data_IF_646188398854
#
_entry.id   IF_646188398854
#
_cell.length_a   1.000
_cell.length_b   1.000
_cell.length_c   1.000
_cell.angle_alpha   90.00
_cell.angle_beta   90.00
_cell.angle_gamma   90.00
#
_symmetry.space_group_name_H-M   'P 1'
#
loop_
_entity.id
_entity.type
_entity.pdbx_description
1 polymer ?
#
# COMPACT_ATOMS: atom_id res chain seq x y z
N UNK A 1 -12.31 13.75 5.18
CA UNK A 1 -12.15 12.92 6.08
C UNK A 1 -12.92 12.05 6.01
N UNK A 2 -14.56 12.87 5.45
CA UNK A 2 -15.39 11.50 5.61
C UNK A 2 -15.38 10.21 4.51
N UNK A 3 -14.66 10.36 3.69
CA UNK A 3 -14.43 9.95 2.88
C UNK A 3 -12.87 8.32 3.00
N UNK A 4 -12.14 9.20 3.68
CA UNK A 4 -11.17 8.37 4.58
C UNK A 4 -11.34 7.86 5.39
N UNK A 5 -12.99 7.54 5.92
CA UNK A 5 -13.12 7.26 7.68
C UNK A 5 -14.49 5.78 6.56
N UNK A 6 -15.01 6.09 5.63
CA UNK A 6 -15.52 5.20 4.73
C UNK A 6 -14.51 4.16 4.48
N UNK A 7 -12.99 4.56 3.48
CA UNK A 7 -12.03 3.68 3.58
C UNK A 7 -11.39 3.34 4.72
N UNK A 8 -11.80 3.41 5.47
CA UNK A 8 -10.86 3.10 6.60
C UNK A 8 -11.53 1.94 7.42
N UNK A 9 -13.08 1.83 7.12
CA UNK A 9 -13.72 0.40 7.28
C UNK A 9 -14.05 -0.33 6.10
N UNK A 10 -14.06 0.17 5.25
CA UNK A 10 -13.87 -0.94 3.90
C UNK A 10 -12.58 -1.94 3.97
N UNK A 11 -11.27 -1.35 4.42
CA UNK A 11 -10.44 -1.70 4.40
C UNK A 11 -10.32 -2.82 5.87
N UNK A 12 -11.05 -2.66 6.81
CA UNK A 12 -10.99 -3.22 8.06
C UNK A 12 -11.50 -4.50 7.74
N UNK A 13 -13.26 -4.17 7.22
CA UNK A 13 -13.93 -5.35 6.96
C UNK A 13 -13.54 -6.08 5.44
N UNK A 14 -13.62 -6.03 4.66
CA UNK A 14 -13.21 -6.17 3.32
C UNK A 14 -11.89 -6.39 3.16
N UNK A 15 -10.88 -6.11 3.35
CA UNK A 15 -9.43 -5.77 3.30
C UNK A 15 -8.98 -5.48 2.21
N UNK A 16 -10.13 -4.49 1.31
CA UNK A 16 -9.87 -3.44 -0.12
C UNK A 16 -10.87 -2.23 0.10
N UNK A 17 -10.98 -1.65 -0.85
CA UNK A 17 -11.27 -0.65 -0.61
C UNK A 17 -12.23 -0.21 -2.53
N UNK A 18 -13.26 -0.06 -2.56
CA UNK A 18 -14.54 -0.07 -4.19
C UNK A 18 -13.36 0.98 -4.40
N UNK A 19 -13.12 0.69 -6.36
CA UNK A 19 -12.59 1.96 -6.63
C UNK A 19 -13.65 3.28 -7.12
N UNK A 20 -14.87 2.76 -6.15
CA UNK A 20 -15.60 4.22 -7.02
C UNK A 20 -14.89 4.96 -5.62
N UNK A 21 -15.04 4.57 -4.43
CA UNK A 21 -14.29 5.91 -3.44
C UNK A 21 -12.76 6.06 -4.19
N UNK A 22 -11.97 5.64 -4.75
CA UNK A 22 -10.92 5.65 -5.37
C UNK A 22 -10.88 6.52 -6.41
N UNK A 23 -12.03 6.52 -7.86
CA UNK A 23 -12.60 7.36 -8.45
C UNK A 23 -12.95 8.95 -7.96
N UNK A 24 -13.93 8.52 -7.20
CA UNK A 24 -14.38 10.07 -6.67
C UNK A 24 -12.78 10.78 -5.56
N UNK A 25 -12.09 10.14 -5.29
CA UNK A 25 -11.20 10.95 -4.51
C UNK A 25 -10.01 11.27 -5.49
N UNK A 26 -10.13 10.61 -6.84
CA UNK A 26 -9.16 11.32 -7.69
C UNK A 26 -9.49 12.67 -8.44
N UNK A 27 -10.68 12.41 -8.90
CA UNK A 27 -11.64 13.36 -9.60
C UNK A 27 -11.85 14.54 -8.55
N UNK A 28 -11.99 14.46 -7.25
CA UNK A 28 -12.07 15.64 -6.21
C UNK A 28 -10.49 16.24 -6.42
N UNK A 29 -9.48 15.20 -6.43
CA UNK A 29 -8.54 15.75 -6.24
C UNK A 29 -8.11 16.87 -7.61
N UNK A 30 -7.86 16.51 -8.85
CA UNK A 30 -7.71 17.52 -9.77
C UNK A 30 -8.54 18.15 -9.83
N UNK A 31 -9.73 18.46 -9.37
CA UNK A 31 -10.72 19.63 -9.54
C UNK A 31 -10.23 20.11 -8.63
N UNK A 32 -10.02 19.91 -7.39
CA UNK A 32 -9.41 20.62 -6.35
C UNK A 32 -7.99 21.30 -6.46
N UNK A 33 -7.35 20.10 -7.37
CA UNK A 33 -5.53 21.03 -7.71
C UNK A 33 -5.76 22.20 -8.47
N UNK A 34 -6.89 21.85 -9.76
CA UNK A 34 -6.97 22.96 -10.35
C UNK A 34 -7.52 24.04 -10.11
N UNK A 35 -8.71 24.13 -9.05
CA UNK A 35 -9.27 25.09 -8.41
C UNK A 35 -8.27 25.96 -8.04
N UNK A 36 -7.51 25.42 -7.00
CA UNK A 36 -6.08 26.01 -6.46
C UNK A 36 -5.17 26.63 -7.40
N UNK A 37 -4.69 26.26 -8.24
CA UNK A 37 -3.79 27.34 -9.09
C UNK A 37 -4.70 28.01 -9.81
N UNK A 38 -5.84 28.10 -9.86
CA UNK A 38 -7.11 29.29 -10.55
C UNK A 38 -6.94 30.64 -9.77
N UNK A 39 -7.22 30.20 -8.22
CA UNK A 39 -6.67 30.77 -7.33
C UNK A 39 -5.63 31.22 -6.95
N UNK A 40 -4.59 30.61 -7.43
CA UNK A 40 -2.96 31.63 -6.76
C UNK A 40 -2.75 30.58 -5.69
N UNK A 41 -3.29 29.51 -4.92
CA UNK A 41 -3.56 28.93 -3.72
C UNK A 41 -1.82 27.99 -3.50
N UNK A 42 -0.74 28.49 -3.90
CA UNK A 42 0.36 27.64 -3.77
C UNK A 42 0.22 26.57 -2.06
N UNK A 43 0.97 25.30 -2.30
CA UNK A 43 0.99 24.46 -1.17
C UNK A 43 2.24 25.13 -0.71
N UNK A 44 2.52 24.94 0.80
CA UNK A 44 3.96 25.35 1.60
C UNK A 44 5.09 24.64 1.40
N UNK A 45 4.92 23.22 1.20
CA UNK A 45 5.48 22.08 1.06
C UNK A 45 5.52 21.20 0.23
N UNK A 46 5.19 21.23 -1.11
CA UNK A 46 4.64 20.61 -2.09
C UNK A 46 6.15 19.12 -2.55
N UNK A 47 7.41 19.67 -2.46
CA UNK A 47 8.52 19.33 -2.69
C UNK A 47 8.45 17.91 -1.30
N UNK A 48 8.27 18.11 -0.42
CA UNK A 48 8.65 17.22 1.05
C UNK A 48 7.18 16.31 0.74
N UNK A 49 6.04 16.72 0.49
CA UNK A 49 4.85 15.73 0.48
C UNK A 49 4.97 15.32 -0.74
N UNK A 50 5.78 15.40 -2.25
CA UNK A 50 6.06 14.61 -2.85
C UNK A 50 7.52 13.42 -3.04
N UNK A 51 8.17 14.09 -2.22
CA UNK A 51 9.67 13.01 -1.57
C UNK A 51 8.43 11.84 -0.65
N UNK A 52 7.51 11.97 -0.01
CA UNK A 52 6.71 11.53 1.13
C UNK A 52 5.78 10.07 0.44
N UNK A 53 5.17 11.05 -1.06
CA UNK A 53 4.47 9.99 -1.87
C UNK A 53 5.88 9.01 -2.50
N UNK A 54 6.97 9.59 -3.07
CA UNK A 54 7.85 8.71 -3.66
C UNK A 54 8.51 7.63 -3.38
N UNK A 55 8.06 8.04 -1.55
CA UNK A 55 8.37 6.46 -0.73
C UNK A 55 7.75 5.71 -0.06
N UNK A 56 6.35 6.18 -0.83
CA UNK A 56 5.11 5.24 -0.67
C UNK A 56 4.84 4.67 -1.96
N UNK A 57 5.72 4.76 -3.11
CA UNK A 57 5.45 4.13 -4.14
C UNK A 57 6.78 3.40 -4.33
N UNK A 58 7.69 3.53 -3.64
CA UNK A 58 8.96 2.67 -3.22
C UNK A 58 8.59 1.24 -2.14
N UNK A 59 7.69 1.72 -1.29
CA UNK A 59 7.34 0.62 -0.34
C UNK A 59 6.38 -0.05 -1.57
N UNK A 60 5.60 0.42 -2.23
CA UNK A 60 4.76 -0.45 -3.15
C UNK A 60 5.34 -1.20 -4.42
N UNK A 61 6.83 -0.76 -4.99
CA UNK A 61 7.58 -1.82 -5.68
C UNK A 61 8.07 -2.52 -4.78
N UNK A 62 9.04 -2.31 -3.39
CA UNK A 62 8.98 -3.74 -2.81
C UNK A 62 7.77 -3.97 -2.21
N UNK A 63 6.66 -4.69 -2.58
CA UNK A 63 5.38 -5.19 -1.81
C UNK A 63 5.44 -5.58 -0.67
N UNK A 64 5.43 -4.04 0.14
CA UNK A 64 5.32 -3.41 1.50
C UNK A 64 3.89 -2.24 1.67
N UNK A 65 3.34 -2.78 0.40
CA UNK A 65 2.15 -1.89 0.50
C UNK A 65 1.09 -2.44 -0.81
N UNK A 66 -0.16 -2.10 -0.55
CA UNK A 66 -1.37 -2.43 -1.44
C UNK A 66 -1.26 -1.47 -2.25
N UNK A 67 -1.95 -1.59 -3.47
CA UNK A 67 -2.15 -0.78 -4.37
C UNK A 67 -3.41 0.23 -4.09
N UNK A 68 -4.36 -0.32 -3.41
CA UNK A 68 -5.26 0.54 -2.55
C UNK A 68 -5.09 1.77 -1.82
N UNK A 69 -4.14 1.05 -1.13
CA UNK A 69 -3.17 2.30 -0.26
C UNK A 69 -2.16 3.71 -0.59
N UNK A 70 -1.72 2.81 -1.97
CA UNK A 70 -1.46 4.31 -3.18
C UNK A 70 -2.12 5.05 -3.32
N UNK A 71 -3.41 4.81 -3.99
CA UNK A 71 -4.30 5.61 -4.40
C UNK A 71 -4.74 6.73 -3.13
N UNK A 72 -5.05 6.01 -2.16
CA UNK A 72 -5.31 7.20 -0.80
C UNK A 72 -4.30 8.15 -0.73
N UNK A 73 -3.24 7.61 -0.79
CA UNK A 73 -2.00 8.22 -0.82
C UNK A 73 -1.92 9.68 -1.73
N UNK A 74 -1.93 8.94 -3.01
CA UNK A 74 -2.06 9.79 -4.12
C UNK A 74 -3.46 11.28 -3.86
N UNK A 75 -3.83 10.69 -2.86
CA UNK A 75 -4.74 11.57 -2.27
C UNK A 75 -4.47 12.48 -1.77
N UNK A 76 -4.17 12.25 -0.27
CA UNK A 76 -3.24 12.93 1.05
C UNK A 76 -2.24 13.67 0.82
N UNK A 77 -1.22 12.84 0.08
CA UNK A 77 0.06 13.94 -0.40
C UNK A 77 0.01 15.43 -0.80
N UNK A 78 -1.24 15.71 -1.44
CA UNK A 78 -1.50 17.00 -1.98
C UNK A 78 -2.13 17.84 -0.94
N UNK A 79 -2.94 17.38 -0.01
CA UNK A 79 -3.16 17.58 1.12
C UNK A 79 -2.41 17.88 2.50
N UNK A 80 -1.40 16.82 2.49
CA UNK A 80 -0.23 17.57 3.34
C UNK A 80 0.75 18.76 2.52
N UNK A 81 0.71 18.77 1.26
CA UNK A 81 1.45 19.98 0.93
C UNK A 81 0.85 21.02 1.85
N UNK A 82 -0.19 21.75 2.43
CA UNK A 82 -0.56 22.26 3.24
C UNK A 82 -0.02 22.64 4.40
N UNK A 83 0.26 21.55 4.84
CA UNK A 83 1.11 21.73 6.52
C UNK A 83 2.47 22.00 6.41
N UNK A 84 2.64 22.72 7.30
CA UNK A 84 4.16 23.09 7.58
C UNK A 84 4.70 21.72 7.94
N UNK A 85 6.42 21.65 7.75
CA UNK A 85 7.17 20.55 7.75
C UNK A 85 7.26 19.60 9.27
N UNK A 86 7.17 20.77 10.02
CA UNK A 86 6.80 19.52 11.19
C UNK A 86 5.99 19.02 11.54
N UNK A 87 4.45 19.53 10.98
CA UNK A 87 3.33 18.56 11.05
C UNK A 87 3.10 17.35 10.24
N UNK A 88 3.96 17.40 8.68
CA UNK A 88 4.47 16.89 7.92
C UNK A 88 5.21 15.38 8.85
N UNK A 89 6.39 15.91 9.40
CA UNK A 89 7.02 14.54 10.38
C UNK A 89 6.34 14.30 11.33
N UNK A 90 5.38 14.93 12.05
CA UNK A 90 4.17 14.26 12.97
C UNK A 90 3.42 13.09 12.12
N UNK A 91 2.95 13.56 11.06
CA UNK A 91 1.97 12.79 10.81
C UNK A 91 3.02 11.45 10.15
N UNK A 92 4.26 11.43 9.77
CA UNK A 92 4.81 10.29 9.41
C UNK A 92 5.01 8.99 11.01
N UNK A 93 5.05 9.94 11.91
CA UNK A 93 5.40 9.50 13.31
C UNK A 93 3.85 8.84 13.77
N UNK A 94 3.02 9.31 13.52
CA UNK A 94 1.59 8.65 13.85
C UNK A 94 1.55 7.69 12.98
N UNK A 95 1.29 7.74 11.13
CA UNK A 95 1.56 6.82 10.25
C UNK A 95 2.08 5.21 11.16
N UNK A 96 3.42 4.90 11.40
CA UNK A 96 3.89 4.46 11.56
C UNK A 96 3.67 3.76 13.00
N UNK A 97 3.44 4.54 13.91
CA UNK A 97 2.73 4.24 15.04
C UNK A 97 1.54 3.26 15.39
N UNK A 98 0.97 4.00 14.19
CA UNK A 98 -0.56 3.39 14.21
C UNK A 98 -0.40 2.39 13.39
N UNK A 99 0.52 2.01 12.55
CA UNK A 99 0.59 1.16 11.52
C UNK A 99 1.04 -0.10 12.01
N UNK A 100 1.93 0.12 13.00
CA UNK A 100 2.81 -0.97 14.23
C UNK A 100 1.49 -1.55 15.00
N UNK A 101 0.59 -0.66 15.81
CA UNK A 101 -0.47 -1.23 16.52
C UNK A 101 -1.54 -1.44 15.31
N UNK A 102 -2.32 -1.30 14.38
CA UNK A 102 -2.89 -2.10 13.34
C UNK A 102 -2.13 -3.68 13.14
N UNK A 103 -1.14 -3.83 12.63
CA UNK A 103 0.00 -4.67 12.26
C UNK A 103 -0.19 -5.69 13.67
N UNK A 104 -0.19 -5.43 15.04
CA UNK A 104 -0.31 -6.18 16.15
C UNK A 104 -1.25 -6.49 16.40
N UNK A 105 -2.01 -5.89 16.11
CA UNK A 105 -3.95 -6.31 15.83
C UNK A 105 -4.00 -7.15 15.49
N UNK A 106 -3.69 -7.08 14.14
CA UNK A 106 -4.57 -7.96 13.19
C UNK A 106 -3.34 -9.06 13.12
N UNK A 107 -1.55 -9.56 13.46
CA UNK A 107 -1.18 -10.40 14.27
C UNK A 107 -1.75 -11.53 15.36
N UNK A 108 -2.40 -10.57 16.29
CA UNK A 108 -2.81 -11.42 17.51
C UNK A 108 -4.24 -12.28 16.85
N UNK A 109 -5.28 -11.53 16.02
CA UNK A 109 -6.25 -12.10 15.66
C UNK A 109 -5.59 -13.42 14.83
N UNK A 110 -4.41 -13.45 14.04
CA UNK A 110 -3.91 -14.49 13.34
C UNK A 110 -3.69 -15.60 14.05
N UNK A 111 -2.63 -15.43 15.16
CA UNK A 111 -2.20 -16.38 15.96
C UNK A 111 -3.21 -17.12 17.20
N UNK A 112 -4.76 -16.55 17.32
CA UNK A 112 -5.64 -16.97 17.93
C UNK A 112 -6.42 -17.62 17.07
N UNK A 113 -6.24 -17.82 15.52
CA UNK A 113 -6.59 -18.90 14.97
C UNK A 113 -5.83 -19.52 14.53
N UNK A 114 -4.76 -19.32 14.43
CA UNK A 114 -3.98 -20.45 14.12
C UNK A 114 -3.11 -20.87 15.45
N UNK A 115 -3.69 -21.45 16.33
CA UNK A 115 -3.18 -21.60 17.20
C UNK A 115 -1.89 -21.47 17.95
N UNK A 116 -1.20 -20.59 17.39
CA UNK A 116 0.90 -20.09 17.39
C UNK A 116 0.83 -19.36 18.94
N UNK A 117 1.64 -19.60 19.38
CA UNK A 117 2.41 -18.77 20.57
C UNK A 117 3.05 -17.36 19.95
N UNK A 118 2.51 -15.70 20.39
CA UNK A 118 2.91 -15.01 19.56
C UNK A 118 3.81 -14.71 20.76
N UNK A 119 5.00 -13.50 19.79
CA UNK A 119 6.39 -12.89 21.23
C UNK A 119 6.39 -11.72 20.25
N UNK A 120 5.79 -10.30 20.96
CA UNK A 120 6.73 -9.47 20.96
C UNK A 120 7.96 -9.32 21.75
N UNK A 121 8.62 -8.75 20.90
CA UNK A 121 9.77 -8.69 21.51
C UNK A 121 10.23 -7.24 22.32
N UNK A 122 10.60 -7.25 23.90
CA UNK A 122 10.33 -6.03 24.28
C UNK A 122 11.43 -4.75 24.43
N UNK A 123 12.13 -5.39 23.34
CA UNK A 123 12.91 -4.31 22.63
C UNK A 123 12.45 -3.35 22.15
N UNK A 124 11.26 -4.47 21.40
CA UNK A 124 10.07 -3.08 20.11
C UNK A 124 9.62 -2.37 21.32
N UNK A 125 9.24 -2.82 22.67
CA UNK A 125 8.25 -1.95 23.20
C UNK A 125 8.69 -0.76 23.97
N UNK A 126 10.19 -1.07 24.38
CA UNK A 126 11.30 -0.01 24.81
C UNK A 126 11.28 1.06 23.29
N UNK A 127 11.58 0.66 22.86
CA UNK A 127 12.22 1.91 21.49
C UNK A 127 10.96 2.68 21.24
N UNK A 128 9.97 2.08 21.47
CA UNK A 128 8.46 3.05 21.21
C UNK A 128 8.16 3.59 22.31
N UNK A 129 8.08 3.20 23.22
CA UNK A 129 8.26 4.42 24.57
C UNK A 129 9.55 5.38 24.57
N UNK A 130 10.76 5.28 24.22
CA UNK A 130 11.80 5.79 23.88
C UNK A 130 11.03 7.24 22.42
N UNK A 131 11.14 6.85 22.15
CA UNK A 131 9.73 7.36 20.37
C UNK A 131 8.82 8.43 20.97
N UNK A 132 7.86 8.33 22.26
CA UNK A 132 7.04 9.09 22.49
C UNK A 132 7.86 9.86 23.65
N UNK A 133 8.54 9.35 24.40
CA UNK A 133 9.78 10.37 25.42
C UNK A 133 10.01 11.57 24.38
N UNK A 134 10.77 11.32 23.45
CA UNK A 134 11.50 12.19 22.31
C UNK A 134 10.11 13.24 22.18
N UNK A 135 8.91 12.34 21.84
CA UNK A 135 7.46 13.33 21.27
C UNK A 135 6.91 14.21 22.22
N UNK A 136 6.99 13.78 23.43
CA UNK A 136 7.04 14.32 24.44
C UNK A 136 8.17 15.80 24.90
N UNK A 137 9.34 15.41 24.19
CA UNK A 137 10.06 16.89 24.97
C UNK A 137 9.96 17.59 23.16
N UNK A 138 9.56 17.41 22.01
CA UNK A 138 9.02 18.06 20.98
C UNK A 138 7.97 18.98 21.07
N UNK A 139 7.05 18.38 21.84
CA UNK A 139 6.20 19.29 22.28
C UNK A 139 6.18 20.05 23.24
N UNK A 140 6.96 19.79 24.03
CA UNK A 140 7.48 20.89 25.44
C UNK A 140 8.76 22.04 24.84
N UNK A 141 9.53 21.82 23.89
CA UNK A 141 10.83 22.82 23.57
C UNK A 141 10.26 22.91 22.39
N UNK A 142 9.24 22.83 21.68
CA UNK A 142 9.21 22.92 20.06
C UNK A 142 10.30 22.84 18.99
N UNK A 143 11.75 21.57 19.57
CA UNK A 143 12.50 21.38 18.81
C UNK A 143 12.47 20.54 17.95
N UNK A 144 12.91 20.74 16.58
CA UNK A 144 12.70 19.55 15.74
C UNK A 144 13.72 18.26 15.61
N UNK A 145 15.27 18.78 16.36
CA UNK A 145 15.53 17.50 16.26
C UNK A 145 15.14 16.08 17.60
N UNK A 146 13.95 16.84 18.36
CA UNK A 146 13.64 15.91 19.09
C UNK A 146 12.93 15.27 18.47
N UNK A 147 12.11 15.49 17.23
CA UNK A 147 10.75 14.76 16.81
C UNK A 147 11.67 13.76 15.46
N UNK A 148 12.87 14.40 14.90
CA UNK A 148 14.01 13.57 14.13
C UNK A 148 14.14 12.09 15.36
N UNK A 149 14.55 12.56 16.03
CA UNK A 149 15.21 11.68 16.91
C UNK A 149 13.73 10.34 17.05
N UNK A 150 12.61 10.47 17.78
CA UNK A 150 11.64 10.15 17.64
C UNK A 150 10.97 9.17 16.42
N UNK A 151 11.59 10.04 15.49
CA UNK A 151 11.13 9.30 14.15
C UNK A 151 12.17 8.14 13.93
N UNK A 152 13.69 8.37 13.74
CA UNK A 152 14.93 7.23 14.07
C UNK A 152 14.06 6.09 15.19
N UNK A 153 13.36 6.39 15.99
CA UNK A 153 13.47 5.38 17.11
C UNK A 153 11.81 4.66 16.61
N UNK A 154 10.70 4.92 16.09
CA UNK A 154 9.78 4.47 15.97
C UNK A 154 9.60 3.52 14.57
N UNK A 155 10.80 3.90 13.63
CA UNK A 155 11.24 2.98 12.54
C UNK A 155 11.96 1.73 13.00
N UNK A 156 12.98 1.98 13.98
CA UNK A 156 13.78 1.18 14.20
C UNK A 156 13.06 -0.69 14.35
N UNK A 157 11.92 -0.64 15.24
CA UNK A 157 10.88 -1.58 15.44
C UNK A 157 10.09 -2.51 14.45
N UNK A 158 10.15 -1.29 13.25
CA UNK A 158 9.35 -2.07 11.92
C UNK A 158 10.50 -2.54 10.92
N UNK A 159 12.10 -2.12 10.90
CA UNK A 159 12.63 -2.90 10.34
C UNK A 159 13.31 -4.17 11.31
N UNK A 160 13.19 -3.90 11.91
CA UNK A 160 13.90 -5.24 12.91
C UNK A 160 13.06 -6.26 12.88
N UNK A 161 11.52 -5.98 12.93
CA UNK A 161 10.80 -6.71 12.98
C UNK A 161 10.34 -7.38 11.60
N UNK A 162 10.76 -7.06 10.45
CA UNK A 162 10.98 -8.02 9.34
C UNK A 162 12.47 -8.56 8.82
N UNK A 163 13.34 -7.62 9.82
CA UNK A 163 14.72 -9.16 9.96
C UNK A 163 14.74 -10.23 10.66
N UNK A 164 14.00 -9.81 11.98
CA UNK A 164 14.01 -11.00 12.66
C UNK A 164 13.49 -12.30 12.41
N UNK A 165 11.94 -11.74 11.66
CA UNK A 165 10.85 -12.92 11.22
C UNK A 165 11.25 -13.27 10.05
N UNK A 166 11.87 -14.08 9.58
CA UNK A 166 11.71 -14.71 8.14
C UNK A 166 10.40 -16.16 8.16
N UNK A 167 10.23 -16.48 9.88
CA UNK A 167 9.26 -17.16 10.42
C UNK A 167 7.97 -16.46 10.02
N UNK A 168 8.04 -14.99 9.84
CA UNK A 168 6.76 -14.06 9.98
C UNK A 168 6.03 -14.18 8.23
N UNK A 169 6.94 -14.36 7.43
CA UNK A 169 6.73 -14.78 6.34
C UNK A 169 5.42 -15.82 5.87
N UNK A 170 5.51 -17.02 6.25
CA UNK A 170 5.18 -18.35 6.79
C UNK A 170 3.85 -18.12 7.62
N UNK A 171 3.58 -17.06 8.37
CA UNK A 171 2.73 -16.50 9.75
C UNK A 171 1.77 -15.84 9.37
N UNK A 172 1.79 -15.06 7.92
CA UNK A 172 0.74 -14.37 7.26
C UNK A 172 0.28 -15.00 6.41
N UNK A 173 0.62 -16.11 5.80
CA UNK A 173 -0.39 -16.68 4.90
C UNK A 173 -1.24 -17.42 5.18
N UNK A 174 -2.35 -17.22 4.61
CA UNK A 174 -3.91 -17.92 4.61
C UNK A 174 -3.98 -18.76 3.63
N UNK A 175 -4.72 -19.95 4.03
CA UNK A 175 -5.37 -20.37 2.96
C UNK A 175 -6.80 -19.76 2.66
N UNK A 176 -7.15 -19.31 1.22
CA UNK A 176 -8.09 -18.75 0.88
C UNK A 176 -8.88 -19.42 -0.19
N UNK A 177 -10.23 -19.54 -0.56
CA UNK A 177 -10.84 -19.77 -1.43
C UNK A 177 -10.83 -18.61 -2.96
N UNK A 178 -10.74 -18.97 -4.00
CA UNK A 178 -10.66 -18.39 -5.54
C UNK A 178 -11.76 -17.34 -4.72
N UNK A 179 -13.06 -17.64 -4.83
CA UNK A 179 -14.34 -16.76 -4.20
C UNK A 179 -13.75 -15.98 -3.56
N UNK A 180 -12.85 -15.59 -2.82
CA UNK A 180 -12.43 -14.74 -1.31
C UNK A 180 -11.76 -14.10 -1.92
N UNK A 181 -11.16 -14.35 -3.03
CA UNK A 181 -9.83 -13.29 -3.21
C UNK A 181 -10.38 -11.99 -3.88
N UNK A 182 -9.34 -10.84 -3.53
CA UNK A 182 -9.24 -9.71 -3.91
C UNK A 182 -8.78 -9.19 -4.79
N UNK A 183 -8.46 -7.78 -5.24
CA UNK A 183 -7.61 -7.47 -6.27
C UNK A 183 -6.52 -6.76 -5.21
N UNK A 184 -5.63 -7.25 -5.74
CA UNK A 184 -3.96 -6.91 -4.86
C UNK A 184 -3.79 -7.63 -3.70
N UNK A 185 -3.89 -9.24 -4.05
CA UNK A 185 -4.10 -10.09 -2.95
C UNK A 185 -2.70 -10.75 -3.38
N UNK A 186 -1.80 -10.90 -2.60
CA UNK A 186 -0.50 -11.47 -2.97
C UNK A 186 -0.50 -13.33 -2.69
N UNK A 187 -0.32 -13.59 -4.16
CA UNK A 187 -0.33 -15.49 -3.76
C UNK A 187 1.28 -15.82 -4.00
N UNK A 188 1.58 -16.79 -2.76
CA UNK A 188 2.98 -17.03 -3.03
C UNK A 188 3.16 -18.19 -3.29
N UNK A 189 2.75 -19.43 -3.18
CA UNK A 189 2.62 -20.61 -4.06
C UNK A 189 1.66 -20.55 -5.56
N UNK A 190 2.36 -21.78 -6.36
CA UNK A 190 1.00 -21.70 -7.46
C UNK A 190 -0.66 -22.35 -7.27
N UNK A 191 -0.96 -21.94 -8.29
CA UNK A 191 -2.53 -22.20 -7.75
C UNK A 191 -2.51 -23.41 -8.17
N UNK A 192 -2.98 -24.67 -7.37
CA UNK A 192 -3.48 -26.16 -7.84
C UNK A 192 -5.14 -26.06 -7.94
N UNK A 193 -4.77 -26.69 -9.19
CA UNK A 193 -6.38 -26.77 -10.12
C UNK A 193 -6.69 -28.32 -10.94
N UNK A 194 -7.71 -29.07 -9.93
CA UNK A 194 -7.50 -30.60 -10.12
C UNK A 194 -8.08 -30.71 -11.71
N UNK A 195 -8.41 -29.58 -12.10
CA UNK A 195 -9.10 -30.01 -14.05
C UNK A 195 -9.19 -28.75 -14.56
N UNK A 196 -8.97 -28.56 -16.07
CA UNK A 196 -8.97 -27.64 -17.21
C UNK A 196 -9.39 -27.89 -18.00
N UNK A 197 -10.68 -27.25 -18.05
CA UNK A 197 -11.19 -27.45 -19.63
C UNK A 197 -10.30 -27.17 -20.93
N UNK A 198 -10.52 -27.83 -21.60
CA UNK A 198 -9.73 -27.10 -23.27
C UNK A 198 -9.85 -25.64 -23.60
N UNK A 199 -10.89 -25.41 -23.68
CA UNK A 199 -11.67 -23.71 -23.41
C UNK A 199 -11.16 -22.80 -22.41
N UNK A 200 -10.85 -23.17 -21.33
CA UNK A 200 -10.43 -22.41 -20.05
C UNK A 200 -8.85 -22.35 -20.13
N UNK A 201 -8.38 -23.22 -20.73
CA UNK A 201 -6.42 -23.96 -21.31
C UNK A 201 -6.16 -22.64 -22.34
N UNK A 202 -6.86 -22.14 -23.07
CA UNK A 202 -6.43 -21.20 -24.21
C UNK A 202 -6.62 -19.68 -23.73
N UNK A 203 -7.31 -19.91 -22.65
CA UNK A 203 -7.59 -18.24 -22.00
C UNK A 203 -6.44 -18.28 -20.53
N UNK A 204 -6.18 -19.22 -19.88
CA UNK A 204 -5.08 -19.29 -18.84
C UNK A 204 -4.13 -19.32 -19.72
N UNK A 205 -3.34 -19.84 -20.22
CA UNK A 205 -2.17 -19.71 -21.35
C UNK A 205 -1.45 -18.50 -20.85
N UNK A 206 -2.50 -17.49 -21.28
CA UNK A 206 -2.09 -16.04 -21.61
C UNK A 206 -1.88 -15.49 -20.44
N UNK A 207 -2.54 -15.88 -19.10
CA UNK A 207 -2.19 -15.02 -17.82
C UNK A 207 -0.91 -16.08 -17.08
N UNK A 208 -0.78 -17.55 -17.40
CA UNK A 208 -0.51 -18.22 -16.26
C UNK A 208 0.49 -19.30 -17.11
N UNK A 209 1.67 -19.69 -16.93
CA UNK A 209 2.69 -20.99 -17.28
C UNK A 209 1.98 -22.10 -16.53
N UNK A 210 1.35 -22.98 -17.45
CA UNK A 210 1.02 -24.05 -17.04
C UNK A 210 1.79 -25.49 -16.52
N UNK A 211 1.84 -26.02 -15.33
CA UNK A 211 2.80 -27.15 -15.34
C UNK A 211 1.55 -28.26 -14.85
N UNK A 212 1.76 -29.74 -15.26
CA UNK A 212 1.37 -30.72 -14.96
C UNK A 212 1.97 -31.27 -14.10
N UNK A 213 1.60 -31.82 -13.05
CA UNK A 213 1.52 -32.81 -12.13
C UNK A 213 0.73 -33.58 -11.67
N UNK A 214 1.39 -35.50 -12.67
CA UNK A 214 0.28 -35.95 -12.21
C UNK A 214 -1.37 -35.69 -12.31
N UNK A 215 -1.94 -35.61 -10.98
CA UNK A 215 -3.27 -35.40 -11.13
C UNK A 215 -3.73 -33.96 -11.12
N UNK A 216 -3.11 -33.50 -11.20
CA UNK A 216 -3.47 -31.40 -10.64
C UNK A 216 -2.61 -31.05 -11.57
N UNK A 217 -2.72 -29.64 -11.86
CA UNK A 217 -2.37 -28.42 -12.74
C UNK A 217 -2.08 -27.16 -11.80
N UNK A 218 -0.76 -26.88 -11.90
CA UNK A 218 -0.38 -25.83 -11.14
C UNK A 218 -0.09 -24.60 -12.14
N UNK A 219 -0.90 -23.62 -11.89
CA UNK A 219 -0.78 -22.33 -12.62
C UNK A 219 0.48 -21.46 -11.74
N UNK A 220 1.22 -20.96 -12.63
CA UNK A 220 2.29 -19.83 -11.87
C UNK A 220 2.15 -18.95 -12.66
N UNK A 221 2.35 -17.60 -11.87
CA UNK A 221 1.65 -16.55 -13.20
C UNK A 221 3.44 -16.32 -14.17
N UNK A 222 3.28 -15.96 -15.48
CA UNK A 222 3.95 -15.74 -16.11
C UNK A 222 5.10 -14.90 -16.20
N UNK A 223 6.29 -15.37 -15.77
CA UNK A 223 7.23 -14.33 -15.74
C UNK A 223 7.80 -13.07 -16.26
N UNK A 224 6.57 -12.52 -17.26
CA UNK A 224 7.10 -11.34 -17.93
C UNK A 224 6.77 -9.92 -17.67
N UNK A 225 7.32 -9.21 -17.99
CA UNK A 225 7.77 -7.27 -17.72
C UNK A 225 7.77 -7.22 -16.15
N UNK A 226 7.74 -7.90 -15.30
CA UNK A 226 8.00 -7.43 -14.14
C UNK A 226 8.77 -6.19 -13.59
N UNK A 227 10.23 -6.63 -14.27
CA UNK A 227 10.92 -5.78 -13.78
C UNK A 227 10.81 -4.00 -14.56
N UNK A 228 10.58 -4.80 -16.08
CA UNK A 228 9.91 -3.26 -17.22
C UNK A 228 9.33 -2.40 -16.38
N UNK A 229 8.22 -2.86 -16.08
CA UNK A 229 7.13 -2.19 -15.05
C UNK A 229 7.09 -1.28 -14.22
N UNK A 230 8.46 -1.96 -13.32
CA UNK A 230 8.92 -1.18 -12.09
C UNK A 230 9.49 -0.16 -12.92
N UNK A 231 10.61 -0.06 -13.57
CA UNK A 231 11.55 0.37 -13.90
C UNK A 231 10.56 1.84 -14.43
N UNK A 232 9.63 1.69 -15.87
CA UNK A 232 8.43 2.88 -16.42
C UNK A 232 8.21 3.68 -15.07
N UNK A 233 7.45 2.74 -14.07
CA UNK A 233 6.84 3.64 -13.08
C UNK A 233 7.92 3.95 -12.20
N UNK A 234 9.40 3.79 -11.94
CA UNK A 234 10.47 4.58 -11.12
C UNK A 234 10.23 5.85 -12.42
N UNK A 235 10.74 6.05 -13.55
CA UNK A 235 10.81 6.62 -14.50
C UNK A 235 9.82 7.88 -14.64
N UNK A 236 8.42 7.30 -14.54
CA UNK A 236 7.20 8.37 -15.04
C UNK A 236 7.35 9.17 -13.48
N UNK A 237 7.47 8.43 -12.00
CA UNK A 237 7.38 8.87 -10.93
C UNK A 237 8.66 9.84 -10.95
N UNK A 238 9.88 10.23 -11.29
CA UNK A 238 11.01 10.98 -10.85
C UNK A 238 10.77 11.81 -11.86
N UNK A 239 10.04 12.09 -13.03
CA UNK A 239 9.71 13.30 -14.36
C UNK A 239 9.51 14.26 -13.64
N UNK A 240 8.72 13.88 -12.38
CA UNK A 240 8.36 15.78 -11.88
C UNK A 240 9.41 16.29 -10.89
N UNK A 241 10.26 15.38 -10.63
CA UNK A 241 11.53 15.89 -9.73
C UNK A 241 12.32 16.68 -10.61
N UNK A 242 12.40 16.63 -11.80
CA UNK A 242 13.30 16.75 -13.29
C UNK A 242 12.79 18.17 -13.65
N UNK A 243 11.53 17.74 -13.90
CA UNK A 243 10.87 19.51 -13.92
C UNK A 243 11.21 20.29 -12.86
N UNK A 244 10.86 20.03 -11.35
CA UNK A 244 11.82 20.48 -10.22
C UNK A 244 12.85 21.24 -10.30
N UNK A 245 13.78 20.70 -10.73
CA UNK A 245 15.01 21.54 -11.12
C UNK A 245 14.92 22.35 -12.28
N UNK A 246 14.37 22.24 -13.19
CA UNK A 246 14.44 22.75 -14.14
C UNK A 246 13.42 24.41 -13.87
N UNK A 247 12.30 24.06 -13.31
CA UNK A 247 11.37 25.44 -12.96
C UNK A 247 10.11 24.61 -12.25
N UNK A 248 9.85 25.62 -10.82
CA UNK A 248 8.96 25.01 -9.67
C UNK A 248 7.52 25.07 -10.47
N UNK A 249 6.95 25.90 -11.03
CA UNK A 249 6.02 26.19 -12.35
C UNK A 249 5.82 24.86 -12.81
N UNK A 250 6.78 24.51 -13.84
CA UNK A 250 6.72 22.72 -14.36
C UNK A 250 6.26 22.03 -13.64
N UNK A 251 6.76 21.82 -12.18
CA UNK A 251 6.66 20.99 -11.20
C UNK A 251 5.06 20.68 -10.67
N UNK A 252 4.68 21.50 -10.69
CA UNK A 252 3.30 21.99 -9.91
C UNK A 252 2.30 21.28 -11.22
N UNK A 253 2.30 21.47 -12.60
CA UNK A 253 1.54 21.22 -13.67
C UNK A 253 1.93 19.28 -13.98
N UNK A 254 3.18 19.06 -13.45
CA UNK A 254 3.59 17.70 -13.79
C UNK A 254 2.92 16.91 -12.64
N UNK A 255 2.53 17.05 -11.76
CA UNK A 255 1.76 16.55 -10.53
C UNK A 255 0.20 15.67 -10.85
N UNK A 256 -0.29 16.99 -11.68
CA UNK A 256 -1.78 16.84 -12.15
C UNK A 256 -1.32 15.71 -13.50
N UNK A 257 -0.40 15.75 -14.26
CA UNK A 257 -0.63 14.86 -15.28
C UNK A 257 0.12 13.50 -14.91
N UNK A 258 0.75 13.38 -13.73
CA UNK A 258 1.01 11.94 -13.13
C UNK A 258 -0.02 11.23 -12.43
N UNK A 259 -1.23 12.09 -11.78
CA UNK A 259 -2.18 11.59 -11.40
C UNK A 259 -3.28 11.13 -12.59
N UNK A 260 -3.17 11.91 -13.43
CA UNK A 260 -4.11 11.36 -14.97
C UNK A 260 -3.25 10.26 -15.57
N UNK A 261 -1.90 10.32 -15.71
CA UNK A 261 -1.22 9.00 -16.47
C UNK A 261 -1.65 8.11 -15.54
N UNK A 262 -1.03 8.17 -14.23
CA UNK A 262 -1.26 6.52 -12.96
C UNK A 262 -2.66 6.13 -13.29
N UNK A 263 -3.47 6.84 -13.29
CA UNK A 263 -5.09 6.65 -13.75
C UNK A 263 -5.35 5.91 -14.82
N UNK A 264 -4.64 6.68 -16.16
CA UNK A 264 -5.29 5.43 -17.37
C UNK A 264 -4.37 4.25 -17.43
N UNK A 265 -3.11 3.97 -16.84
CA UNK A 265 -2.43 2.98 -17.13
C UNK A 265 -2.10 2.05 -15.57
N UNK A 266 -2.79 2.37 -14.89
CA UNK A 266 -3.28 1.56 -13.90
C UNK A 266 -3.24 0.25 -13.71
N UNK A 267 -4.01 -0.37 -14.59
CA UNK A 267 -4.78 -1.44 -15.15
C UNK A 267 -3.60 -2.24 -16.54
N UNK A 268 -2.40 -1.20 -16.38
CA UNK A 268 -1.62 -2.02 -17.51
C UNK A 268 0.15 -2.06 -16.63
N UNK A 269 0.10 -1.05 -15.90
CA UNK A 269 1.74 -0.91 -14.91
C UNK A 269 1.86 -1.95 -13.77
N UNK A 270 0.34 -2.06 -13.33
CA UNK A 270 0.70 -2.39 -12.08
C UNK A 270 0.03 -4.07 -12.02
N UNK A 271 -0.37 -4.20 -13.05
CA UNK A 271 -1.05 -5.88 -13.52
C UNK A 271 0.38 -6.65 -13.16
N UNK A 272 -0.04 -8.02 -12.38
CA UNK A 272 1.13 -9.28 -11.93
C UNK A 272 1.68 -8.92 -11.08
N UNK A 273 3.00 -8.68 -10.68
CA UNK A 273 4.01 -8.30 -9.59
C UNK A 273 3.52 -8.32 -8.55
N UNK A 274 2.26 -7.15 -8.42
CA UNK A 274 2.01 -7.10 -7.40
C UNK A 274 0.78 -7.36 -6.50
N UNK A 275 -0.07 -7.93 -7.56
CA UNK A 275 -0.95 -8.39 -7.10
C UNK A 275 -1.83 -9.12 -8.05
N UNK A 276 -3.15 -10.06 -7.42
CA UNK A 276 -3.85 -10.24 -8.81
C UNK A 276 -4.65 -9.00 -9.33
N UNK A 277 -4.76 -8.82 -9.97
CA UNK A 277 -5.34 -7.75 -11.09
C UNK A 277 -7.16 -8.81 -11.22
N UNK A 278 -7.95 -7.94 -11.59
CA UNK A 278 -9.50 -8.50 -11.69
C UNK A 278 -9.69 -9.50 -12.41
N UNK A 279 -9.10 -8.62 -13.70
CA UNK A 279 -9.06 -9.73 -14.72
C UNK A 279 -8.59 -11.24 -14.89
N UNK A 280 -7.49 -11.45 -13.71
CA UNK A 280 -7.00 -12.04 -13.44
C UNK A 280 -7.97 -13.24 -12.09
N UNK A 281 -8.65 -12.48 -11.42
CA UNK A 281 -9.36 -12.92 -10.36
C UNK A 281 -10.98 -13.48 -11.01
N UNK A 282 -10.99 -13.15 -11.47
CA UNK A 282 -12.42 -12.81 -12.91
C UNK A 282 -11.86 -14.40 -13.90
N UNK A 283 -10.99 -14.52 -14.27
CA UNK A 283 -10.44 -15.86 -15.13
C UNK A 283 -10.66 -16.67 -14.15
N UNK A 284 -10.00 -16.78 -12.65
CA UNK A 284 -9.80 -18.25 -12.11
C UNK A 284 -11.46 -18.11 -11.74
N UNK A 285 -11.94 -17.26 -11.20
CA UNK A 285 -13.64 -17.32 -10.93
C UNK A 285 -14.37 -17.68 -11.94
N UNK A 286 -14.21 -18.19 -13.25
CA UNK A 286 -14.89 -18.85 -14.15
C UNK A 286 -14.45 -20.31 -14.28
N UNK A 287 -13.59 -20.70 -13.72
CA UNK A 287 -13.26 -21.60 -13.53
C UNK A 287 -14.18 -23.03 -12.91
N UNK A 288 -15.11 -23.88 -13.38
CA UNK A 288 -16.06 -24.50 -12.62
C UNK A 288 -16.13 -25.15 -11.27
N UNK A 289 -14.88 -25.16 -11.00
CA UNK A 289 -14.57 -25.79 -9.51
C UNK A 289 -13.68 -24.44 -8.46
N UNK A 290 -14.09 -23.47 -8.97
CA UNK A 290 -13.52 -22.00 -8.37
C UNK A 290 -13.89 -21.92 -6.48
N UNK A 291 -15.03 -22.59 -6.17
CA UNK A 291 -15.10 -22.51 -5.03
C UNK A 291 -14.12 -23.31 -4.14
N UNK A 292 -13.72 -24.70 -4.67
CA UNK A 292 -13.04 -25.61 -4.18
C UNK A 292 -11.64 -24.84 -3.96
N UNK A 293 -11.32 -23.96 -5.12
CA UNK A 293 -9.64 -23.99 -5.09
C UNK A 293 -9.20 -22.98 -4.26
N UNK A 294 -7.98 -23.63 -3.54
CA UNK A 294 -7.57 -23.06 -2.07
C UNK A 294 -5.73 -22.33 -2.52
N UNK A 295 -5.87 -21.26 -2.19
CA UNK A 295 -4.92 -20.65 -2.68
C UNK A 295 -4.22 -19.73 -1.45
N UNK A 296 -2.58 -19.72 -1.42
CA UNK A 296 -1.66 -19.72 -0.10
C UNK A 296 -1.96 -17.89 -0.90
N UNK A 297 -2.76 -16.93 0.64
CA UNK A 297 -2.33 -15.51 0.13
C UNK A 297 -1.65 -15.25 1.56
N UNK A 298 -0.50 -14.16 0.93
CA UNK A 298 -0.02 -13.10 2.38
C UNK A 298 -0.94 -12.18 2.53
N UNK A 299 -1.32 -11.95 3.40
CA UNK A 299 -2.21 -11.00 4.27
C UNK A 299 -1.17 -9.65 4.33
N UNK A 300 -1.68 -8.17 4.15
CA UNK A 300 -1.28 -7.34 4.71
C UNK A 300 -2.04 -6.79 5.34
N UNK A 301 -1.62 -6.21 6.99
CA UNK A 301 -2.41 -5.29 7.85
C UNK A 301 -3.38 -4.00 6.80
N UNK A 302 -4.07 -3.82 7.25
CA UNK A 302 -5.08 -2.67 7.04
C UNK A 302 -3.97 -1.19 7.42
N UNK A 303 -4.21 -0.76 6.32
CA UNK A 303 -3.06 0.72 6.24
C UNK A 303 -3.95 1.39 6.60
N UNK A 304 -5.08 1.83 5.96
CA UNK A 304 -5.89 3.13 5.32
C UNK A 304 -6.31 3.69 6.84
N UNK A 305 -6.59 2.67 7.95
CA UNK A 305 -7.03 3.53 9.40
C UNK A 305 -5.89 4.09 9.87
N UNK A 306 -4.50 3.79 9.99
CA UNK A 306 -3.27 4.28 10.47
C UNK A 306 -3.36 5.61 9.76
N UNK A 307 -3.15 5.88 8.26
CA UNK A 307 -3.26 7.22 7.70
C UNK A 307 -4.77 7.70 8.36
N UNK A 308 -6.18 7.66 8.39
CA UNK A 308 -6.99 8.38 8.57
C UNK A 308 -6.63 9.07 10.18
N UNK A 309 -6.19 8.12 11.00
CA UNK A 309 -5.85 8.60 12.42
C UNK A 309 -4.67 9.14 12.51
N UNK A 310 -3.67 9.14 12.25
CA UNK A 310 -2.68 9.99 11.57
C UNK A 310 -3.03 11.61 11.24
N UNK A 311 -3.86 11.76 10.26
CA UNK A 311 -4.19 12.75 9.40
C UNK A 311 -5.59 13.46 10.78
N UNK A 312 -6.24 12.89 11.61
CA UNK A 312 -6.90 12.97 12.79
C UNK A 312 -6.10 14.07 13.31
N UNK A 313 -5.11 13.35 14.13
CA UNK A 313 -4.28 14.08 15.18
C UNK A 313 -3.25 15.09 14.63
N UNK A 314 -3.42 15.37 13.69
CA UNK A 314 -2.66 16.33 13.03
C UNK A 314 -3.59 17.71 12.68
N UNK A 315 -4.52 16.92 12.27
CA UNK A 315 -5.77 18.89 12.45
C UNK A 315 -6.57 19.29 14.10
N UNK A 316 -6.30 18.21 15.17
CA UNK A 316 -6.40 18.56 16.43
C UNK A 316 -5.01 19.33 16.98
#
# INVERSE_FOLDING_TARGET
MIILLYSSYQDIKYKSVDDIIIYILLIFNVFYFLYLIIQNIYPENLIFSYFILLFFVLLYLFRLLAIGDLYIFFSIFFLLSFFSLYKMLLFLFYLVLFGFIFHNIEAIKIYRENRKKYYISIINIILILISIYFINLFILYFNIYYLLISLIFVYIPYFLFRYISKDMEEKLTFIRNVNELVEGDWIEDGIEVNNIKKEDKEILVKYFDIYENENKYILKFKRNNKLINSIIILFIIIIPLIFYFLNEIFFYYSVILIIIFYHIFQNKLFIGRFGLSKEEINILKKLGEYNDIKVKVKEGAPFIPPIFLSLILLLI
#
